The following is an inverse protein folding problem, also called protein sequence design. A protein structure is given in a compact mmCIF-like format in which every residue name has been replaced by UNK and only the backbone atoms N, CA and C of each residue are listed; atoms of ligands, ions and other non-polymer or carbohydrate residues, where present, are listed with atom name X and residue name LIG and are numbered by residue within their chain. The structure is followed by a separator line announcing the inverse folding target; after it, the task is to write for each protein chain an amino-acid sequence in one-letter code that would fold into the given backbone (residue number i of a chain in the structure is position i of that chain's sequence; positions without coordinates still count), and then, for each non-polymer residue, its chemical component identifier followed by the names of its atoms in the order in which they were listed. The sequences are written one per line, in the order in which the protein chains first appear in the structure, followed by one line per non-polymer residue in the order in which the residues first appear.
data_IF_618046185676
#
_entry.id   IF_618046185676
#
_cell.length_a   1.000
_cell.length_b   1.000
_cell.length_c   1.000
_cell.angle_alpha   90.00
_cell.angle_beta   90.00
_cell.angle_gamma   90.00
#
_symmetry.space_group_name_H-M   'P 1'
#
loop_
_entity.id
_entity.type
_entity.pdbx_description
1 polymer ?
#
# COMPACT_ATOMS: atom_id res chain seq x y z
N UNK A 1 14.33 -4.53 18.47
CA UNK A 1 13.27 -3.50 17.43
C UNK A 1 12.80 -3.47 16.49
N UNK A 2 11.49 -3.48 16.11
CA UNK A 2 10.92 -3.57 15.20
C UNK A 2 11.25 -2.37 14.21
N UNK A 3 11.71 -1.66 13.19
CA UNK A 3 11.93 -0.77 12.49
C UNK A 3 11.59 -0.57 11.19
N UNK A 4 9.84 0.14 11.81
CA UNK A 4 8.81 0.71 10.97
C UNK A 4 9.61 2.04 9.84
N UNK A 5 9.37 1.75 8.51
CA UNK A 5 9.27 3.11 7.50
C UNK A 5 8.45 3.97 7.88
N UNK A 6 7.02 3.95 8.38
CA UNK A 6 6.46 4.81 8.70
C UNK A 6 5.27 3.81 9.39
N UNK A 7 4.15 4.69 9.90
CA UNK A 7 2.87 4.35 10.77
C UNK A 7 2.46 5.75 10.61
N UNK A 8 0.45 5.36 9.66
CA UNK A 8 -0.03 6.47 9.78
C UNK A 8 -1.87 5.31 9.98
N UNK A 9 -2.42 6.28 9.81
CA UNK A 9 -4.09 6.07 9.93
C UNK A 9 -4.19 5.89 8.31
N UNK A 10 -5.03 4.85 8.43
CA UNK A 10 -5.96 4.21 6.90
C UNK A 10 -7.26 5.23 7.30
N UNK A 11 -7.65 5.37 5.68
CA UNK A 11 -8.99 6.44 5.45
C UNK A 11 -10.27 5.21 6.55
N UNK A 12 -10.23 4.15 6.89
CA UNK A 12 -11.11 3.90 8.10
C UNK A 12 -10.93 3.99 9.05
N UNK A 13 -9.65 4.23 9.84
CA UNK A 13 -9.36 4.68 11.47
C UNK A 13 -8.50 4.14 11.60
N UNK A 14 -8.04 2.86 10.83
CA UNK A 14 -7.25 1.61 11.71
C UNK A 14 -6.13 2.29 11.28
N UNK A 15 -4.84 2.15 12.63
CA UNK A 15 -3.09 2.22 12.46
C UNK A 15 -2.66 1.03 11.55
N UNK A 16 -2.03 1.67 10.30
CA UNK A 16 -0.84 0.94 9.32
C UNK A 16 0.46 1.10 9.64
N UNK A 17 1.50 -0.04 9.56
CA UNK A 17 2.78 0.00 9.72
C UNK A 17 3.23 -0.54 8.25
N UNK A 18 4.08 0.03 7.78
CA UNK A 18 5.07 -0.70 6.85
C UNK A 18 6.67 -0.65 7.17
N UNK A 19 7.01 -2.10 7.63
CA UNK A 19 8.23 -2.51 8.15
C UNK A 19 9.42 -2.28 7.30
N UNK A 20 10.71 -2.64 7.57
CA UNK A 20 11.75 -2.09 6.75
C UNK A 20 11.98 -3.74 5.98
N UNK A 21 11.42 -4.47 6.79
CA UNK A 21 11.44 -6.14 6.03
C UNK A 21 10.43 -6.51 4.60
N UNK A 22 9.15 -5.72 5.14
CA UNK A 22 8.37 -5.77 3.92
C UNK A 22 8.86 -4.89 2.91
N UNK A 23 9.39 -3.99 3.28
CA UNK A 23 9.46 -2.70 2.23
C UNK A 23 10.86 -3.02 1.17
N UNK A 24 11.94 -3.94 2.12
CA UNK A 24 13.19 -5.04 1.20
C UNK A 24 12.62 -5.99 0.88
N UNK A 25 11.50 -6.83 0.72
CA UNK A 25 11.03 -7.45 -0.21
C UNK A 25 10.15 -6.65 -1.37
N UNK A 26 9.72 -5.97 -1.19
CA UNK A 26 8.60 -4.85 -2.21
C UNK A 26 9.80 -4.20 -2.85
N UNK A 27 11.51 -3.94 -2.14
CA UNK A 27 11.93 -2.99 -3.09
C UNK A 27 12.68 -4.31 -4.04
N UNK A 28 13.10 -5.28 -3.47
CA UNK A 28 13.45 -6.29 -4.09
C UNK A 28 13.05 -7.06 -5.68
N UNK A 29 11.23 -6.41 -5.57
CA UNK A 29 10.76 -7.13 -6.82
C UNK A 29 9.92 -6.12 -7.31
N UNK A 30 10.58 -5.12 -6.98
CA UNK A 30 9.85 -3.68 -7.46
C UNK A 30 10.96 -2.68 -7.03
N UNK A 31 12.29 -2.04 -7.83
CA UNK A 31 12.97 -1.94 -7.10
C UNK A 31 12.94 -0.42 -7.38
N UNK A 32 12.25 0.31 -8.33
CA UNK A 32 11.93 2.05 -8.21
C UNK A 32 10.56 2.26 -7.13
N UNK A 33 10.20 1.61 -6.27
CA UNK A 33 9.60 1.28 -5.27
C UNK A 33 9.60 2.68 -4.30
N UNK A 34 10.82 2.78 -3.89
CA UNK A 34 11.41 3.42 -3.07
C UNK A 34 11.23 5.12 -2.93
N UNK A 35 10.98 5.56 -4.50
CA UNK A 35 10.86 6.99 -4.38
C UNK A 35 9.40 7.57 -4.02
N UNK A 36 8.75 6.20 -3.81
CA UNK A 36 7.15 6.37 -4.26
C UNK A 36 6.70 6.46 -2.61
N UNK A 37 7.45 6.52 -1.60
CA UNK A 37 6.62 6.02 -0.20
C UNK A 37 5.46 7.25 -0.14
N UNK A 38 5.96 8.19 -0.31
CA UNK A 38 4.47 8.92 -0.02
C UNK A 38 3.42 9.02 -0.69
N UNK A 39 3.57 8.58 -1.67
CA UNK A 39 2.21 8.09 -2.62
C UNK A 39 1.75 6.95 -2.16
N UNK A 40 2.50 5.63 -2.14
CA UNK A 40 2.19 4.30 -0.90
C UNK A 40 1.13 5.19 0.58
N UNK A 41 1.74 5.96 0.94
CA UNK A 41 1.09 6.75 2.22
C UNK A 41 -0.10 7.48 1.96
N UNK A 42 -0.60 8.17 0.78
CA UNK A 42 -1.54 8.87 0.54
C UNK A 42 -2.78 7.65 -0.27
N UNK A 43 -2.32 6.84 -0.58
CA UNK A 43 -2.98 6.17 -1.30
C UNK A 43 -3.80 5.25 -0.09
N UNK A 44 -3.17 4.99 1.02
CA UNK A 44 -3.88 4.01 2.12
C UNK A 44 -4.50 5.27 3.47
N UNK A 45 -4.18 6.42 2.86
CA UNK A 45 -4.99 7.81 3.90
C UNK A 45 -6.19 7.97 3.46
N UNK A 46 -6.22 8.26 1.57
CA UNK A 46 -6.84 9.17 0.70
C UNK A 46 -7.10 8.06 -0.49
N UNK A 47 -7.46 6.44 -0.44
CA UNK A 47 -7.54 5.98 -1.52
C UNK A 47 -8.86 6.13 -2.90
N UNK A 48 -8.93 6.33 -3.86
CA UNK A 48 -10.00 6.48 -5.03
C UNK A 48 -10.35 5.19 -4.66
N UNK A 49 -10.02 4.37 -4.40
CA UNK A 49 -10.78 2.96 -4.21
C UNK A 49 -10.55 2.07 -3.27
N UNK A 50 -11.36 1.13 -2.55
CA UNK A 50 -10.70 -0.01 -1.54
C UNK A 50 -11.82 -1.12 -2.12
N UNK A 51 -11.00 -2.38 -2.26
CA UNK A 51 -11.61 -3.29 -2.40
C UNK A 51 -10.93 -5.11 -1.96
N UNK A 52 -11.82 -5.87 -2.01
CA UNK A 52 -11.48 -7.35 -1.11
C UNK A 52 -11.73 -8.61 -1.77
N UNK A 53 -11.01 -8.75 -2.93
CA UNK A 53 -11.17 -9.30 -3.96
C UNK A 53 -9.46 -10.64 -3.09
N UNK A 54 -9.39 -10.70 -2.16
CA UNK A 54 -8.35 -11.58 -1.46
C UNK A 54 -9.46 -12.82 -0.75
N UNK A 55 -9.17 -14.02 -0.87
CA UNK A 55 -9.90 -14.68 -0.06
C UNK A 55 -9.69 -14.29 1.70
N UNK A 56 -8.52 -13.93 1.59
CA UNK A 56 -8.00 -13.91 2.96
C UNK A 56 -9.22 -12.50 3.90
N UNK A 57 -10.13 -12.37 4.03
CA UNK A 57 -11.47 -11.35 4.32
C UNK A 57 -10.75 -10.39 5.31
N UNK A 58 -9.30 -10.58 5.96
CA UNK A 58 -8.42 -9.51 6.17
C UNK A 58 -7.62 -8.91 5.55
N UNK A 59 -7.52 -8.92 4.12
CA UNK A 59 -6.28 -8.24 3.01
C UNK A 59 -7.54 -7.46 2.32
N UNK A 60 -6.71 -6.16 2.30
CA UNK A 60 -7.49 -4.84 1.77
C UNK A 60 -6.72 -4.80 0.55
N UNK A 61 -7.19 -4.10 -0.95
CA UNK A 61 -6.60 -3.63 -1.94
C UNK A 61 -7.18 -1.95 -2.01
N UNK A 62 -6.13 -1.22 -1.44
CA UNK A 62 -6.10 0.64 -1.47
C UNK A 62 -5.53 0.63 -3.17
N UNK A 63 -6.51 1.32 -3.83
CA UNK A 63 -5.92 2.27 -5.33
C UNK A 63 -6.35 3.64 -4.91
N UNK A 64 -5.00 4.27 -5.33
CA UNK A 64 -5.32 5.58 -6.07
C UNK A 64 -4.35 6.43 -7.48
N UNK A 65 -4.76 6.49 -8.65
CA UNK A 65 -4.59 7.17 -9.69
C UNK A 65 -3.39 8.38 -9.35
N UNK A 66 -2.61 8.46 -10.05
CA UNK A 66 -1.67 9.61 -10.10
C UNK A 66 -1.40 10.23 -11.61
N UNK A 67 -1.99 11.19 -12.02
CA UNK A 67 -1.79 11.62 -13.34
C UNK A 67 -0.74 12.26 -13.44
N UNK A 68 0.26 12.14 -12.75
CA UNK A 68 2.12 12.80 -13.28
C UNK A 68 2.84 11.97 -13.06
N UNK A 69 2.39 10.13 -12.71
CA UNK A 69 3.41 9.23 -13.01
C UNK A 69 3.65 9.10 -14.86
N UNK A 70 5.00 9.23 -15.20
CA UNK A 70 5.06 8.72 -16.95
C UNK A 70 4.89 7.22 -17.38
N UNK A 71 4.55 6.24 -16.45
CA UNK A 71 3.99 5.23 -16.70
C UNK A 71 2.74 4.90 -17.30
N UNK A 72 2.07 4.16 -18.02
CA UNK A 72 1.00 3.78 -18.30
C UNK A 72 0.33 2.97 -17.01
N UNK A 73 1.12 2.19 -16.17
CA UNK A 73 0.11 2.06 -14.74
C UNK A 73 0.22 3.53 -13.95
N UNK A 74 -0.65 3.66 -13.63
CA UNK A 74 -1.18 5.19 -13.31
C UNK A 74 -1.85 5.09 -11.88
N UNK A 75 -2.45 3.71 -11.44
CA UNK A 75 -2.27 3.35 -9.99
C UNK A 75 -1.62 2.76 -9.70
N UNK A 76 -1.11 3.46 -7.85
CA UNK A 76 -1.03 3.07 -7.28
C UNK A 76 -1.76 1.83 -6.49
N UNK A 77 -1.58 0.53 -6.30
CA UNK A 77 -2.03 -0.32 -5.38
C UNK A 77 -0.77 -0.65 -4.17
N UNK A 78 -1.73 -0.05 -3.33
CA UNK A 78 -1.12 -0.57 -1.58
C UNK A 78 -2.10 -1.91 -1.48
N UNK A 79 -1.38 -3.32 -0.79
CA UNK A 79 -2.07 -3.90 -0.19
C UNK A 79 -1.95 -4.34 1.05
N UNK A 80 -3.05 -4.31 2.20
CA UNK A 80 -2.95 -3.71 3.47
C UNK A 80 -3.57 -5.21 4.18
N UNK A 81 -2.68 -5.70 5.09
CA UNK A 81 -3.60 -6.99 5.60
C UNK A 81 -4.00 -6.60 7.51
N UNK A 82 -5.13 -6.63 7.88
CA UNK A 82 -5.77 -6.41 9.10
C UNK A 82 -5.21 -7.51 9.96
N UNK A 83 -4.76 -7.49 11.41
CA UNK A 83 -4.81 -8.46 12.21
C UNK A 83 -4.67 -7.65 13.67
N UNK A 84 -5.77 -8.11 14.31
CA UNK A 84 -5.95 -7.38 16.10
C UNK A 84 -6.18 -6.13 15.88
N UNK A 85 -7.38 -5.61 14.83
CA UNK A 85 -7.21 -3.75 14.81
C UNK A 85 -6.48 -2.67 14.41
N UNK A 86 -5.44 -3.44 13.91
CA UNK A 86 -4.11 -2.69 13.49
C UNK A 86 -4.17 -3.65 12.19
N UNK A 87 -3.09 -2.81 11.15
CA UNK A 87 -2.44 -3.23 9.91
C UNK A 87 -1.40 -2.93 9.42
N UNK A 88 -0.94 -4.07 8.15
CA UNK A 88 0.68 -3.59 7.59
C UNK A 88 0.45 -3.82 6.26
N UNK A 89 1.40 -2.98 5.94
CA UNK A 89 1.96 -2.97 3.81
C UNK A 89 2.09 -4.44 4.28
N UNK A 90 1.47 -5.48 3.21
CA UNK A 90 2.22 -6.71 2.28
C UNK A 90 3.35 -6.40 1.54
N UNK A 91 2.30 -5.50 0.55
CA UNK A 91 3.20 -5.01 -0.65
C UNK A 91 2.69 -3.69 -1.55
N UNK A 92 3.21 -3.31 -1.98
CA UNK A 92 2.86 -2.05 -2.97
C UNK A 92 3.44 -2.28 -4.51
N UNK A 93 2.79 -1.39 -5.21
CA UNK A 93 3.61 -1.56 -6.58
C UNK A 93 2.48 -0.53 -7.99
N UNK A 94 2.86 -0.19 -8.83
CA UNK A 94 1.60 0.18 -9.89
C UNK A 94 1.01 -0.78 -10.65
N UNK A 95 0.08 -0.41 -10.94
CA UNK A 95 -1.40 -1.57 -11.52
C UNK A 95 -1.83 -0.19 -12.88
N UNK A 96 -2.22 -1.08 -13.64
CA UNK A 96 -2.86 -0.37 -14.85
C UNK A 96 -4.50 0.06 -14.75
N UNK A 97 -5.05 -0.77 -13.86
CA UNK A 97 -6.51 -0.96 -13.24
C UNK A 97 -6.69 -1.50 -11.83
N UNK A 98 -7.91 -0.62 -11.47
CA UNK A 98 -8.47 -1.28 -10.27
C UNK A 98 -9.14 -2.62 -10.63
N UNK A 99 -8.75 -3.40 -10.07
CA UNK A 99 -9.44 -4.88 -10.07
C UNK A 99 -10.47 -5.14 -9.24
#
# INVERSE_FOLDING_TARGET
MMEHIFEIIDKTGRKIRLTKRQWRETNLKHPNMAVYLEEIKETIIKPDAITDYSLDQNVRYYYKYFKHLKSKNKYLLAIVKYLNGDGFVIKSYFERKIK
#
